data_IF_418597970665
#
_entry.id   IF_418597970665
#
_cell.length_a   1.000
_cell.length_b   1.000
_cell.length_c   1.000
_cell.angle_alpha   90.00
_cell.angle_beta   90.00
_cell.angle_gamma   90.00
#
_symmetry.space_group_name_H-M   'P 1'
#
loop_
_entity.id
_entity.type
_entity.pdbx_description
1 polymer ?
#
# COMPACT_ATOMS: atom_id res chain seq x y z
N UNK A 1 -3.86 -5.88 10.68
CA UNK A 1 -3.48 -4.79 11.10
C UNK A 1 -3.07 -3.96 10.00
N UNK A 2 -3.60 -2.86 9.25
CA UNK A 2 -3.12 -2.20 7.82
C UNK A 2 -1.86 -1.01 8.25
N UNK A 3 -1.87 -0.01 7.44
CA UNK A 3 -0.95 1.45 7.61
C UNK A 3 -1.73 2.43 8.53
N UNK A 4 -0.74 3.24 9.14
CA UNK A 4 -1.40 4.07 10.34
C UNK A 4 -2.05 5.46 9.49
N UNK A 5 -3.30 6.26 9.88
CA UNK A 5 -3.51 7.49 9.60
C UNK A 5 -4.17 8.62 10.39
N UNK A 6 -4.11 10.02 10.41
CA UNK A 6 -4.71 10.70 11.54
C UNK A 6 -5.73 10.45 11.87
N UNK A 7 -7.08 9.89 10.62
CA UNK A 7 -8.16 9.93 10.94
C UNK A 7 -9.10 11.58 10.72
N UNK A 8 -8.26 12.61 10.91
CA UNK A 8 -9.02 14.19 11.26
C UNK A 8 -8.65 14.95 9.87
N UNK A 9 -7.81 14.53 9.23
CA UNK A 9 -7.55 15.57 7.97
C UNK A 9 -8.62 15.07 6.92
N UNK A 10 -8.20 16.60 6.03
CA UNK A 10 -9.79 16.59 4.85
C UNK A 10 -9.84 14.77 4.28
N UNK A 11 -8.37 14.60 3.65
CA UNK A 11 -7.83 13.74 3.02
C UNK A 11 -8.65 12.06 3.97
N UNK A 12 -8.18 11.97 5.49
CA UNK A 12 -8.90 11.42 6.37
C UNK A 12 -10.55 11.24 6.36
N UNK A 13 -10.77 12.08 6.59
CA UNK A 13 -12.72 13.00 6.44
C UNK A 13 -13.40 12.68 5.29
N UNK A 14 -12.51 12.64 4.27
CA UNK A 14 -12.97 11.78 2.79
C UNK A 14 -12.90 10.68 2.39
N UNK A 15 -12.77 9.91 3.43
CA UNK A 15 -12.04 8.54 3.01
C UNK A 15 -10.90 8.47 2.16
N UNK A 16 -10.22 8.83 1.78
CA UNK A 16 -8.94 9.10 1.13
C UNK A 16 -7.59 8.40 2.06
N UNK A 17 -7.97 7.61 3.20
CA UNK A 17 -6.78 7.55 4.07
C UNK A 17 -5.36 6.90 3.79
N UNK A 18 -5.42 6.62 2.57
CA UNK A 18 -3.64 6.09 2.04
C UNK A 18 -3.12 7.84 1.32
N UNK A 19 -4.16 8.90 1.45
CA UNK A 19 -3.54 9.93 0.93
C UNK A 19 -3.68 10.92 2.17
N UNK A 20 -3.46 10.56 3.25
CA UNK A 20 -3.41 10.64 4.87
C UNK A 20 -1.92 12.50 4.65
N UNK A 21 -2.21 13.30 5.10
CA UNK A 21 -1.46 14.51 5.02
C UNK A 21 -0.18 13.77 5.91
N UNK A 22 -0.48 13.22 7.38
CA UNK A 22 0.81 12.84 7.88
C UNK A 22 1.22 11.31 7.64
N UNK A 23 0.92 11.06 6.33
CA UNK A 23 0.96 9.78 6.00
C UNK A 23 2.82 9.04 6.52
N UNK A 24 3.24 10.01 5.94
CA UNK A 24 5.05 9.61 6.14
C UNK A 24 5.53 10.07 7.63
N UNK A 25 5.33 10.31 8.26
CA UNK A 25 5.34 10.66 9.50
C UNK A 25 5.05 9.31 10.37
N UNK A 26 3.81 9.12 10.02
CA UNK A 26 3.06 8.08 10.90
C UNK A 26 3.57 6.80 10.67
N UNK A 27 4.01 6.36 9.49
CA UNK A 27 4.67 5.05 8.79
C UNK A 27 5.76 4.90 8.53
N UNK A 28 6.65 5.49 8.69
CA UNK A 28 7.82 6.11 7.88
C UNK A 28 9.12 6.33 8.82
N UNK A 29 8.97 7.21 9.61
CA UNK A 29 9.06 7.33 10.46
C UNK A 29 10.39 6.66 11.88
N UNK A 30 9.71 5.31 12.24
CA UNK A 30 10.48 4.51 12.98
C UNK A 30 10.31 4.73 14.48
N UNK A 31 9.40 5.78 14.51
CA UNK A 31 9.21 6.05 16.25
C UNK A 31 7.38 6.65 16.18
N UNK A 32 6.70 6.93 17.23
CA UNK A 32 5.32 7.49 17.32
C UNK A 32 5.28 9.22 16.98
N UNK A 33 4.38 9.74 16.75
CA UNK A 33 4.42 11.20 16.15
C UNK A 33 5.22 12.22 17.09
N UNK A 34 5.34 11.85 18.55
CA UNK A 34 5.92 12.43 19.20
C UNK A 34 7.19 12.30 19.44
N UNK A 35 7.49 11.46 18.75
CA UNK A 35 9.05 11.32 18.73
C UNK A 35 9.56 10.48 19.54
N UNK A 36 8.79 9.68 20.41
CA UNK A 36 8.94 8.52 21.40
C UNK A 36 9.02 6.87 20.86
N UNK A 37 9.37 6.26 21.68
CA UNK A 37 9.33 4.94 21.38
C UNK A 37 8.66 3.80 21.93
N UNK A 38 7.75 2.61 21.51
CA UNK A 38 7.16 1.90 22.63
C UNK A 38 8.26 0.71 23.00
N UNK A 39 9.59 0.61 22.57
CA UNK A 39 10.28 0.28 22.38
C UNK A 39 11.72 0.28 22.83
N UNK A 40 12.12 -0.61 23.61
CA UNK A 40 13.31 -0.65 24.16
C UNK A 40 14.24 -2.08 24.36
N UNK A 41 15.63 -2.12 24.60
CA UNK A 41 16.43 -3.29 25.02
C UNK A 41 17.71 -2.98 25.66
N UNK A 42 18.37 -3.32 26.32
CA UNK A 42 19.22 -3.19 26.97
C UNK A 42 19.49 -1.36 27.50
N UNK A 43 17.75 -1.12 27.94
CA UNK A 43 17.95 0.72 28.34
C UNK A 43 18.23 1.50 26.49
N UNK A 44 18.28 0.84 25.69
CA UNK A 44 18.28 1.82 24.38
C UNK A 44 17.66 1.60 23.62
N UNK A 45 16.98 2.17 23.16
CA UNK A 45 15.81 2.56 22.61
C UNK A 45 15.69 2.32 20.92
N UNK A 46 15.00 1.50 20.90
CA UNK A 46 14.47 0.58 19.61
C UNK A 46 13.61 1.33 18.72
N UNK A 47 14.34 1.85 17.37
CA UNK A 47 13.00 2.41 16.64
C UNK A 47 11.92 1.35 16.08
N UNK A 48 10.68 1.63 16.11
CA UNK A 48 9.77 0.67 15.76
C UNK A 48 8.35 1.10 15.20
N UNK A 49 7.04 0.91 15.07
CA UNK A 49 5.85 1.94 14.79
C UNK A 49 5.78 1.52 13.37
N UNK A 50 6.60 1.24 12.32
CA UNK A 50 6.86 0.79 11.29
C UNK A 50 5.52 0.58 10.57
N UNK A 51 4.78 1.24 9.74
CA UNK A 51 3.64 1.41 9.30
C UNK A 51 2.47 1.28 10.61
N UNK A 52 3.01 1.87 11.42
CA UNK A 52 1.81 2.39 12.77
C UNK A 52 2.24 0.35 13.70
N UNK A 53 2.90 -0.47 13.28
CA UNK A 53 2.34 -1.52 13.49
C UNK A 53 3.71 -2.53 14.21
N UNK A 54 4.93 -2.10 13.10
CA UNK A 54 6.12 -3.33 13.19
C UNK A 54 6.09 -4.82 13.52
N UNK A 55 5.45 -5.52 12.64
CA UNK A 55 4.83 -6.89 13.14
C UNK A 55 5.87 -7.84 13.22
N UNK A 56 7.17 -8.01 12.82
CA UNK A 56 8.05 -8.27 13.17
C UNK A 56 8.73 -8.56 14.03
N UNK A 57 7.62 -9.26 15.52
CA UNK A 57 7.64 -8.85 16.73
C UNK A 57 6.85 -10.24 17.48
N UNK A 58 6.88 -10.64 18.50
CA UNK A 58 6.11 -11.80 19.37
C UNK A 58 4.85 -10.49 19.31
N UNK A 59 4.72 -9.57 19.88
CA UNK A 59 4.04 -8.69 19.99
C UNK A 59 4.21 -7.50 19.51
N UNK A 60 2.71 -6.67 19.02
CA UNK A 60 2.72 -5.20 18.31
C UNK A 60 1.91 -4.39 18.98
N UNK A 61 2.06 -3.21 19.75
CA UNK A 61 1.94 -1.93 19.68
C UNK A 61 1.40 -1.09 18.34
N UNK A 62 0.16 -0.95 18.80
CA UNK A 62 -1.10 -0.26 17.46
C UNK A 62 -1.87 0.77 17.40
N UNK A 63 -2.31 1.58 16.51
CA UNK A 63 -3.20 2.46 17.16
C UNK A 63 -3.80 1.82 16.79
N UNK A 64 -5.49 2.16 17.27
CA UNK A 64 -7.07 2.01 17.18
C UNK A 64 -7.19 1.94 15.93
N UNK A 65 -6.85 3.23 14.73
CA UNK A 65 -7.26 3.06 13.56
C UNK A 65 -6.73 2.06 12.11
N UNK A 66 -5.42 1.50 12.77
CA UNK A 66 -4.89 0.72 11.97
C UNK A 66 -5.13 -0.90 12.47
N UNK A 67 -5.70 -1.23 13.45
CA UNK A 67 -6.14 -2.28 13.79
C UNK A 67 -7.62 -2.45 13.43
N UNK A 68 -7.81 -3.83 12.19
CA UNK A 68 -9.06 -4.24 12.63
C UNK A 68 -9.45 -5.83 13.27
N UNK A 69 -10.76 -5.56 13.55
CA UNK A 69 -11.42 -6.82 14.12
C UNK A 69 -11.86 -7.85 13.20
N UNK A 70 -11.42 -9.21 13.59
CA UNK A 70 -11.69 -10.44 12.50
C UNK A 70 -12.02 -11.48 13.29
N UNK A 71 -13.44 -12.15 12.53
CA UNK A 71 -13.98 -13.05 13.54
C UNK A 71 -12.95 -14.15 13.91
N UNK A 72 -13.66 -15.22 14.85
CA UNK A 72 -12.42 -15.88 15.73
C UNK A 72 -12.21 -17.13 14.96
N UNK A 73 -13.20 -17.23 14.10
CA UNK A 73 -13.11 -18.30 13.34
C UNK A 73 -12.22 -18.17 11.86
N UNK A 74 -11.65 -17.17 11.85
CA UNK A 74 -10.91 -16.50 10.44
C UNK A 74 -9.20 -17.65 10.30
N UNK A 75 -8.71 -18.23 9.84
CA UNK A 75 -7.44 -18.49 9.57
C UNK A 75 -6.83 -17.76 9.47
N UNK A 76 -5.52 -17.11 10.48
CA UNK A 76 -5.16 -16.17 11.01
C UNK A 76 -3.55 -16.15 10.35
N UNK A 77 -3.26 -17.78 9.35
CA UNK A 77 -2.39 -17.99 8.86
C UNK A 77 -2.37 -16.99 7.20
N UNK A 78 -3.57 -16.56 6.91
CA UNK A 78 -3.69 -16.45 5.34
C UNK A 78 -4.45 -15.09 5.92
N UNK A 79 -4.59 -14.28 6.77
CA UNK A 79 -5.31 -12.59 6.87
C UNK A 79 -3.91 -11.52 6.65
N UNK A 80 -2.58 -12.34 7.03
CA UNK A 80 -1.25 -11.66 6.85
C UNK A 80 -1.32 -10.80 5.50
N UNK A 81 -1.23 -11.60 4.25
CA UNK A 81 -1.60 -10.81 3.15
C UNK A 81 -2.77 -10.11 2.78
N UNK A 82 -3.86 -9.52 3.36
CA UNK A 82 -4.85 -9.90 3.15
C UNK A 82 -4.40 -7.52 3.03
N UNK A 83 -3.62 -7.15 4.84
CA UNK A 83 -3.75 -6.28 5.08
C UNK A 83 -2.64 -4.97 4.43
N UNK A 84 -2.18 -5.67 3.25
CA UNK A 84 -0.94 -5.14 2.53
C UNK A 84 -1.04 -5.57 0.81
N UNK A 85 -0.66 -6.55 0.54
CA UNK A 85 -0.58 -6.81 -1.09
C UNK A 85 -1.62 -7.29 -1.51
N UNK A 86 -2.62 -7.84 -0.96
CA UNK A 86 -4.22 -8.07 -1.47
C UNK A 86 -5.10 -7.06 -1.10
N UNK A 87 -5.25 -5.98 -0.45
CA UNK A 87 -5.63 -4.73 -0.18
C UNK A 87 -5.07 -4.12 -1.08
N UNK A 88 -3.91 -3.56 -1.77
CA UNK A 88 -3.48 -3.04 -2.51
C UNK A 88 -3.77 -3.27 -3.94
N UNK A 89 -3.94 -4.81 -4.13
CA UNK A 89 -3.98 -5.38 -5.71
C UNK A 89 -5.14 -5.31 -6.01
N UNK A 90 -6.27 -4.99 -4.98
CA UNK A 90 -7.57 -5.50 -5.08
C UNK A 90 -8.30 -3.67 -5.29
N UNK A 91 -7.98 -3.05 -4.12
CA UNK A 91 -8.04 -1.17 -4.43
C UNK A 91 -7.58 -1.17 -5.99
N UNK A 92 -6.37 -1.72 -6.56
CA UNK A 92 -6.46 -1.16 -7.80
C UNK A 92 -6.93 -1.24 -8.60
N UNK A 93 -7.56 -2.42 -8.62
CA UNK A 93 -8.30 -3.19 -9.77
C UNK A 93 -9.69 -2.23 -9.47
N UNK A 94 -10.36 -2.55 -8.08
CA UNK A 94 -11.55 -1.87 -7.94
C UNK A 94 -12.22 -0.21 -7.79
N UNK A 95 -10.79 0.15 -6.82
CA UNK A 95 -11.16 1.92 -7.42
C UNK A 95 -10.10 2.63 -7.90
N UNK A 96 -9.27 1.87 -8.57
CA UNK A 96 -8.31 3.15 -9.58
C UNK A 96 -8.69 2.72 -10.55
N UNK A 97 -8.69 1.52 -11.38
CA UNK A 97 -8.97 1.16 -12.20
C UNK A 97 -10.53 1.03 -12.74
N UNK A 98 -11.36 0.95 -11.63
CA UNK A 98 -12.92 1.16 -12.13
C UNK A 98 -13.32 -0.44 -12.89
N UNK A 99 -12.56 -1.44 -13.26
CA UNK A 99 -12.81 -2.55 -13.99
C UNK A 99 -14.36 -3.22 -13.38
N UNK A 100 -15.23 -3.19 -14.78
CA UNK A 100 -16.27 -3.21 -14.71
C UNK A 100 -16.54 -4.88 -14.76
N UNK A 101 -17.60 -5.55 -14.86
CA UNK A 101 -18.26 -7.04 -14.94
C UNK A 101 -18.61 -7.31 -16.59
N UNK A 102 -17.65 -8.09 -16.73
CA UNK A 102 -17.46 -8.53 -18.37
C UNK A 102 -16.28 -7.46 -19.03
N UNK A 103 -15.13 -6.86 -18.32
CA UNK A 103 -14.65 -6.17 -19.17
C UNK A 103 -12.99 -6.93 -18.87
N UNK A 104 -12.08 -7.32 -19.43
CA UNK A 104 -10.69 -7.58 -19.81
C UNK A 104 -9.86 -6.03 -19.61
N UNK A 105 -9.12 -6.55 -18.54
CA UNK A 105 -7.77 -6.19 -18.38
C UNK A 105 -6.78 -6.75 -18.18
N UNK A 106 -4.72 -6.49 -18.12
CA UNK A 106 -4.12 -7.00 -18.27
C UNK A 106 -3.40 -6.64 -16.95
N UNK A 107 -3.05 -7.84 -16.48
CA UNK A 107 -1.92 -7.58 -15.24
C UNK A 107 -0.66 -7.89 -15.65
N UNK A 108 0.54 -6.93 -15.42
CA UNK A 108 2.14 -7.33 -15.70
C UNK A 108 2.83 -7.80 -14.95
N UNK A 109 3.29 -8.99 -14.48
CA UNK A 109 3.60 -9.48 -13.72
C UNK A 109 5.07 -8.39 -13.39
N UNK A 110 5.56 -8.00 -12.68
CA UNK A 110 6.77 -7.00 -12.36
C UNK A 110 7.47 -8.21 -11.94
N UNK A 111 8.89 -8.65 -12.56
CA UNK A 111 9.81 -8.90 -12.29
C UNK A 111 11.21 -7.82 -11.87
N UNK A 112 10.66 -7.38 -10.54
CA UNK A 112 11.93 -6.44 -10.22
C UNK A 112 12.38 -6.06 -10.81
N UNK A 113 12.38 -4.82 -11.85
CA UNK A 113 13.21 -3.74 -12.86
C UNK A 113 12.05 -2.85 -13.20
N UNK A 114 11.91 -1.47 -12.92
CA UNK A 114 11.43 -0.64 -13.66
C UNK A 114 12.00 -0.48 -14.73
N UNK A 115 11.58 -1.02 -15.83
CA UNK A 115 11.52 -0.99 -17.27
C UNK A 115 11.12 0.68 -17.46
N UNK A 116 11.61 1.10 -18.11
CA UNK A 116 11.52 3.02 -18.86
C UNK A 116 9.89 2.44 -19.77
N UNK A 117 8.73 3.29 -19.59
CA UNK A 117 8.02 3.03 -20.61
C UNK A 117 8.90 3.24 -22.20
N UNK A 118 8.21 2.22 -22.85
CA UNK A 118 8.67 2.23 -24.29
C UNK A 118 7.74 3.58 -24.66
N UNK A 119 8.15 4.12 -25.37
CA UNK A 119 7.02 5.32 -26.17
C UNK A 119 6.24 4.26 -27.16
N UNK A 120 4.78 4.75 -27.77
CA UNK A 120 3.93 3.89 -28.32
C UNK A 120 4.49 3.70 -29.85
N UNK A 121 5.08 2.94 -29.79
CA UNK A 121 5.00 2.28 -31.23
C UNK A 121 3.79 2.49 -32.66
N UNK A 122 3.83 3.73 -33.12
CA UNK A 122 3.53 4.62 -34.28
C UNK A 122 3.83 3.57 -35.39
N UNK A 123 2.89 2.48 -36.07
CA UNK A 123 2.28 1.74 -36.70
C UNK A 123 2.08 2.63 -37.95
N UNK A 124 3.01 3.66 -38.55
CA UNK A 124 2.74 4.23 -39.66
C UNK A 124 3.03 3.22 -41.01
N UNK A 125 2.71 2.91 -41.75
CA UNK A 125 2.35 2.32 -42.79
C UNK A 125 3.13 3.03 -43.75
N UNK A 126 3.88 3.51 -44.28
CA UNK A 126 4.61 4.15 -45.42
C UNK A 126 4.07 3.25 -46.62
N UNK A 127 3.25 4.06 -47.59
CA UNK A 127 2.99 3.56 -48.96
C UNK A 127 4.42 3.79 -49.59
N UNK A 128 4.68 2.72 -50.41
CA UNK A 128 5.58 2.60 -51.48
C UNK A 128 5.42 3.51 -52.86
N UNK A 129 5.80 4.69 -52.60
CA UNK A 129 5.54 5.14 -54.22
C UNK A 129 6.66 4.49 -55.03
N UNK A 130 6.14 3.37 -56.01
CA UNK A 130 6.34 3.16 -57.08
C UNK A 130 6.20 4.22 -58.42
N UNK A 131 7.28 4.91 -58.56
CA UNK A 131 7.22 5.19 -60.40
C UNK A 131 8.37 6.01 -60.51
N UNK A 132 8.79 6.33 -61.64
CA UNK A 132 9.36 7.06 -63.03
C UNK A 132 10.15 8.08 -62.44
#
# INVERSE_FOLDING_TARGET
>A
MTFDSCGHCPSCLDHHISYCQEFFLRNFLGARTDGSSALSAGGERIHGNFFGQSSFATHAICHELNVLKVPDTAPLELLGPLACGIQAGAGAVMNALKVSVGKSFRIRLGSGRLLRPEPPRSSARQPSSRRT
#
